data_IF_979202133181
#
_entry.id   IF_979202133181
#
_cell.length_a   1.000
_cell.length_b   1.000
_cell.length_c   1.000
_cell.angle_alpha   90.00
_cell.angle_beta   90.00
_cell.angle_gamma   90.00
#
_symmetry.space_group_name_H-M   'P 1'
#
loop_
_entity.id
_entity.type
_entity.pdbx_description
1 polymer ?
#
# COMPACT_ATOMS: atom_id res chain seq x y z
N UNK A 1 -3.18 -3.10 -57.02
CA UNK A 1 -3.87 -2.12 -55.71
C UNK A 1 -3.77 -2.67 -54.82
N UNK A 2 -3.41 -1.38 -54.16
CA UNK A 2 -2.65 -2.18 -52.62
C UNK A 2 -3.49 -1.13 -51.37
N UNK A 3 -4.15 -2.49 -50.99
CA UNK A 3 -5.03 -2.18 -50.03
C UNK A 3 -4.87 -1.61 -48.63
N UNK A 4 -4.62 -0.32 -47.85
CA UNK A 4 -4.37 0.14 -47.11
C UNK A 4 -5.59 -0.82 -45.42
N UNK A 5 -4.23 -1.40 -45.10
CA UNK A 5 -5.20 -2.37 -43.79
C UNK A 5 -4.71 -1.39 -42.76
N UNK A 6 -5.86 -0.43 -42.27
CA UNK A 6 -6.25 -0.04 -40.51
C UNK A 6 -5.96 -1.46 -39.66
N UNK A 7 -4.66 -1.09 -39.11
CA UNK A 7 -4.39 -1.90 -38.03
C UNK A 7 -4.86 -0.87 -36.38
N UNK A 8 -5.89 -1.67 -35.92
CA UNK A 8 -6.10 -0.82 -34.40
C UNK A 8 -4.98 -0.96 -33.17
N UNK A 9 -3.92 -0.45 -33.12
CA UNK A 9 -3.39 -0.90 -32.21
C UNK A 9 -3.95 -0.39 -30.89
N UNK A 10 -4.06 -1.28 -30.11
CA UNK A 10 -4.68 -0.63 -28.83
C UNK A 10 -3.54 -0.35 -28.23
N UNK A 11 -3.93 0.84 -27.95
CA UNK A 11 -2.48 1.93 -27.15
C UNK A 11 -3.00 1.76 -25.23
N UNK A 12 -2.17 0.51 -25.05
CA UNK A 12 -2.65 0.34 -23.51
C UNK A 12 -1.47 1.26 -22.51
N UNK A 13 -2.45 2.65 -22.18
CA UNK A 13 -1.86 3.76 -21.37
C UNK A 13 -2.12 3.07 -20.17
N UNK A 14 -0.93 3.39 -19.55
CA UNK A 14 -0.85 3.31 -17.81
C UNK A 14 -2.52 3.99 -17.38
N UNK A 15 -3.02 3.39 -15.93
CA UNK A 15 -4.30 4.18 -15.43
C UNK A 15 -3.64 5.16 -14.65
N UNK A 16 -3.70 6.56 -15.05
CA UNK A 16 -3.60 7.42 -14.20
C UNK A 16 -3.90 7.63 -13.04
N UNK A 17 -5.69 6.96 -12.60
CA UNK A 17 -6.30 6.94 -11.51
C UNK A 17 -6.17 6.40 -10.51
N UNK A 18 -5.67 4.98 -11.09
CA UNK A 18 -5.21 3.92 -10.25
C UNK A 18 -3.87 4.16 -9.41
N UNK A 19 -3.18 5.12 -10.28
CA UNK A 19 -1.98 5.07 -9.62
C UNK A 19 -1.85 6.27 -8.62
N UNK A 20 -2.63 6.88 -8.94
CA UNK A 20 -2.97 8.76 -8.05
C UNK A 20 -3.48 7.31 -6.42
N UNK A 21 -4.81 6.68 -6.74
CA UNK A 21 -5.33 5.86 -5.54
C UNK A 21 -4.19 5.07 -4.85
N UNK A 22 -3.27 4.46 -5.68
CA UNK A 22 -2.18 3.21 -4.77
C UNK A 22 -1.24 4.16 -4.29
N UNK A 23 -0.70 5.44 -4.73
CA UNK A 23 -0.09 6.57 -4.05
C UNK A 23 -0.29 7.10 -2.73
N UNK A 24 -1.89 7.18 -2.74
CA UNK A 24 -2.69 7.68 -1.34
C UNK A 24 -2.41 6.54 -0.63
N UNK A 25 -2.92 5.16 -0.97
CA UNK A 25 -2.80 3.71 -0.08
C UNK A 25 -1.74 3.62 0.59
N UNK A 26 -0.64 4.03 -0.15
CA UNK A 26 0.60 3.75 0.21
C UNK A 26 1.13 4.85 1.31
N UNK A 27 0.84 5.63 0.94
CA UNK A 27 1.22 6.94 1.80
C UNK A 27 0.50 7.01 3.40
N UNK A 28 -1.00 6.57 2.97
CA UNK A 28 -1.84 6.31 4.50
C UNK A 28 -1.00 5.28 5.58
N UNK A 29 -0.84 4.42 4.38
CA UNK A 29 -0.13 2.74 4.99
C UNK A 29 1.52 3.47 5.57
N UNK A 30 1.75 4.25 4.95
CA UNK A 30 3.59 4.45 5.72
C UNK A 30 2.77 5.88 6.87
N UNK A 31 1.79 6.56 6.70
CA UNK A 31 1.54 7.20 7.90
C UNK A 31 1.53 6.38 9.09
N UNK A 32 0.14 5.29 8.85
CA UNK A 32 -0.17 4.34 10.28
C UNK A 32 1.15 3.55 10.44
N UNK A 33 1.55 3.40 9.78
CA UNK A 33 2.95 2.08 10.25
C UNK A 33 3.97 3.08 11.13
N UNK A 34 4.35 4.15 10.37
CA UNK A 34 5.37 4.89 11.14
C UNK A 34 5.43 6.21 12.21
N UNK A 35 3.53 6.76 12.15
CA UNK A 35 3.63 8.12 12.81
C UNK A 35 2.09 7.75 13.59
N UNK A 36 1.21 7.49 13.06
CA UNK A 36 -0.26 6.71 14.16
C UNK A 36 0.54 6.30 15.25
N UNK A 37 1.06 5.30 15.64
CA UNK A 37 1.83 4.75 16.74
C UNK A 37 1.04 3.78 17.73
N UNK A 38 -0.46 3.75 16.68
CA UNK A 38 -1.58 3.33 17.34
C UNK A 38 -2.96 3.96 17.53
N UNK A 39 -2.79 5.38 17.65
CA UNK A 39 -3.84 6.01 18.20
C UNK A 39 -5.22 5.81 16.82
N UNK A 40 -5.17 5.80 15.56
CA UNK A 40 -6.62 5.39 15.64
C UNK A 40 -7.01 3.54 16.14
N UNK A 41 -6.31 3.11 15.99
CA UNK A 41 -6.43 1.81 16.31
C UNK A 41 -7.04 1.30 17.35
N UNK A 42 -6.52 2.25 18.36
CA UNK A 42 -6.84 1.95 19.66
C UNK A 42 -8.33 2.60 20.14
N UNK A 43 -9.03 3.33 19.29
CA UNK A 43 -10.60 3.51 19.48
C UNK A 43 -10.99 2.02 19.06
N UNK A 44 -10.35 1.00 18.70
CA UNK A 44 -11.46 -0.19 18.96
C UNK A 44 -10.90 -1.13 19.45
N UNK A 45 -9.10 -1.24 19.80
CA UNK A 45 -8.29 -1.95 20.57
C UNK A 45 -8.30 -1.63 22.00
N UNK A 46 -8.01 -0.14 22.10
CA UNK A 46 -8.03 0.17 23.33
C UNK A 46 -6.81 0.41 23.63
N UNK A 47 -6.00 0.67 24.48
CA UNK A 47 -4.68 1.72 25.31
C UNK A 47 -3.77 0.71 24.46
N UNK A 48 -3.88 -1.15 24.22
CA UNK A 48 -2.72 -1.69 23.71
C UNK A 48 -2.68 -2.26 22.54
N UNK A 49 -3.25 -1.02 21.57
CA UNK A 49 -2.96 -0.47 20.78
C UNK A 49 -1.52 0.27 20.55
N UNK A 50 -1.10 0.98 21.68
CA UNK A 50 -0.10 1.52 21.81
C UNK A 50 0.95 1.22 22.19
N UNK A 51 0.35 0.57 23.10
CA UNK A 51 1.67 -0.13 24.63
C UNK A 51 2.59 -1.38 23.61
N UNK A 52 2.09 -1.77 22.71
CA UNK A 52 2.45 -2.91 22.48
C UNK A 52 2.92 -2.95 20.96
N UNK A 53 2.65 -1.53 20.37
CA UNK A 53 2.75 -1.04 19.18
C UNK A 53 1.73 -2.06 17.66
N UNK A 54 1.34 -2.14 18.08
CA UNK A 54 0.83 -3.65 17.51
C UNK A 54 0.26 -3.89 15.96
N UNK A 55 0.20 -2.32 15.46
CA UNK A 55 0.66 -2.44 13.85
C UNK A 55 1.76 -2.11 13.11
N UNK A 56 2.84 -1.74 14.16
CA UNK A 56 4.29 -1.87 13.82
C UNK A 56 4.76 -2.75 13.72
N UNK A 57 4.58 -3.90 14.84
CA UNK A 57 5.04 -5.41 15.12
C UNK A 57 4.62 -6.63 14.03
N UNK A 58 2.91 -6.23 13.93
CA UNK A 58 2.04 -7.09 12.77
C UNK A 58 3.17 -6.46 11.44
N UNK A 59 3.26 -5.02 11.11
CA UNK A 59 4.30 -5.31 9.65
C UNK A 59 5.58 -5.57 9.69
N UNK A 60 6.26 -5.67 10.97
CA UNK A 60 7.37 -6.33 11.16
C UNK A 60 7.47 -7.92 10.64
N UNK A 61 6.28 -8.44 11.51
CA UNK A 61 5.82 -9.76 10.77
C UNK A 61 5.97 -10.02 9.52
N UNK A 62 4.99 -9.39 9.18
CA UNK A 62 4.50 -9.33 7.35
C UNK A 62 5.73 -9.12 6.67
N UNK A 63 6.70 -8.29 7.18
CA UNK A 63 7.62 -8.24 6.75
C UNK A 63 8.97 -9.54 6.76
N UNK A 64 8.78 -10.12 7.94
CA UNK A 64 9.18 -11.24 7.76
C UNK A 64 9.07 -12.25 6.76
N UNK A 65 7.72 -12.50 6.73
CA UNK A 65 7.10 -13.35 5.89
C UNK A 65 6.95 -13.02 5.03
N UNK A 66 7.43 -11.79 4.28
CA UNK A 66 7.75 -11.98 3.17
C UNK A 66 9.39 -11.91 2.62
N UNK A 67 9.80 -12.31 3.59
CA UNK A 67 11.60 -13.02 3.24
C UNK A 67 12.42 -11.47 3.45
N UNK A 68 11.88 -10.10 3.92
CA UNK A 68 12.78 -9.15 3.72
C UNK A 68 13.73 -9.16 5.20
N UNK A 69 14.54 -9.04 5.44
CA UNK A 69 15.57 -8.64 6.24
C UNK A 69 14.83 -7.71 7.54
N UNK A 70 15.13 -7.68 8.47
CA UNK A 70 15.11 -6.97 9.40
C UNK A 70 16.56 -6.98 10.62
N UNK A 71 16.81 -6.47 11.64
CA UNK A 71 17.84 -6.23 12.58
C UNK A 71 17.30 -6.60 13.81
#
# INVERSE_FOLDING_TARGET
MSETRQINVSKTSVPKLALLALGIIFAAGLFVVGFDQGHIFSLVYGEQAFTDLYIHELTHDMRHAAGFPCH
#
